data_IF_184466143377
#
_entry.id   IF_184466143377
#
_cell.length_a   1.000
_cell.length_b   1.000
_cell.length_c   1.000
_cell.angle_alpha   90.00
_cell.angle_beta   90.00
_cell.angle_gamma   90.00
#
_symmetry.space_group_name_H-M   'P 1'
#
loop_
_entity.id
_entity.type
_entity.pdbx_description
1 polymer ?
#
# COMPACT_ATOMS: atom_id res chain seq x y z
N UNK A 1 -4.54 0.13 -27.03
CA UNK A 1 -3.53 0.83 -27.18
C UNK A 1 -3.59 0.89 -25.52
N UNK A 2 -4.88 1.10 -24.54
CA UNK A 2 -4.79 1.78 -23.28
C UNK A 2 -5.16 0.42 -22.06
N UNK A 3 -4.51 -0.27 -22.66
CA UNK A 3 -4.49 -1.55 -21.46
C UNK A 3 -3.82 -1.92 -20.08
N UNK A 4 -3.78 -0.49 -19.76
CA UNK A 4 -2.84 -0.62 -18.30
C UNK A 4 -3.48 -0.32 -17.31
N UNK A 5 -2.92 -0.56 -16.29
CA UNK A 5 -3.63 -0.42 -14.46
C UNK A 5 -1.78 0.27 -13.76
N UNK A 6 -1.95 1.25 -13.95
CA UNK A 6 -1.30 2.25 -13.53
C UNK A 6 -1.24 1.71 -11.51
N UNK A 7 -0.26 1.36 -10.79
CA UNK A 7 0.05 1.41 -9.34
C UNK A 7 0.33 2.25 -8.60
N UNK A 8 0.21 3.34 -7.65
CA UNK A 8 1.09 4.61 -7.33
C UNK A 8 0.88 3.93 -5.79
N UNK A 9 1.98 4.49 -4.70
CA UNK A 9 2.08 4.42 -3.44
C UNK A 9 1.07 5.83 -3.12
N UNK A 10 0.84 5.27 -2.07
CA UNK A 10 -0.35 6.41 -1.24
C UNK A 10 0.47 7.43 -0.92
N UNK A 11 1.86 7.58 -0.58
CA UNK A 11 2.86 8.36 -0.15
C UNK A 11 2.12 9.40 1.34
N UNK A 12 0.96 8.97 2.13
CA UNK A 12 0.92 9.37 2.89
C UNK A 12 -0.45 11.08 2.31
N UNK A 13 -0.80 10.71 1.03
CA UNK A 13 -1.85 11.51 0.43
C UNK A 13 -2.99 11.15 0.38
N UNK A 14 -3.94 12.09 0.49
CA UNK A 14 -5.47 11.58 0.12
C UNK A 14 -5.27 10.65 -1.72
N UNK A 15 -6.01 9.80 -1.48
CA UNK A 15 -5.93 8.98 -2.80
C UNK A 15 -6.70 9.26 -3.93
N UNK A 16 -8.02 10.04 -3.10
CA UNK A 16 -8.85 9.97 -4.59
C UNK A 16 -8.38 12.02 -5.57
N UNK A 17 -7.56 13.03 -4.41
CA UNK A 17 -7.06 14.03 -4.98
C UNK A 17 -5.33 13.79 -5.71
N UNK A 18 -4.61 13.01 -5.01
CA UNK A 18 -3.56 12.56 -5.75
C UNK A 18 -4.18 11.75 -7.22
N UNK A 19 -4.76 10.63 -7.10
CA UNK A 19 -5.84 9.75 -8.66
C UNK A 19 -5.99 11.07 -9.48
N UNK A 20 -6.68 12.12 -9.13
CA UNK A 20 -7.12 13.08 -9.51
C UNK A 20 -6.23 14.07 -10.39
N UNK A 21 -4.67 14.36 -9.75
CA UNK A 21 -3.91 14.96 -10.01
C UNK A 21 -3.18 14.29 -11.28
N UNK A 22 -3.03 13.18 -10.86
CA UNK A 22 -2.26 12.23 -12.11
C UNK A 22 -2.93 11.94 -13.01
N UNK A 23 -4.69 11.72 -13.72
CA UNK A 23 -5.33 12.08 -14.50
C UNK A 23 -5.33 13.12 -14.83
N UNK A 24 -5.02 13.84 -14.58
CA UNK A 24 -5.23 16.01 -15.32
C UNK A 24 -3.57 15.81 -15.80
N UNK A 25 -2.62 15.33 -15.07
CA UNK A 25 -1.03 15.56 -15.82
C UNK A 25 -1.31 14.42 -17.12
N UNK A 26 -2.04 13.45 -16.84
CA UNK A 26 -1.59 12.62 -18.17
C UNK A 26 -2.53 12.98 -19.45
N UNK A 27 -4.00 13.76 -18.88
CA UNK A 27 -4.74 14.34 -20.02
C UNK A 27 -4.09 15.84 -20.89
N UNK A 28 -3.46 16.30 -20.05
CA UNK A 28 -2.54 17.53 -20.83
C UNK A 28 -2.02 17.09 -21.44
N UNK A 29 -0.70 15.99 -20.67
CA UNK A 29 0.20 15.13 -21.85
C UNK A 29 -0.37 14.71 -23.17
N UNK A 30 -1.78 13.65 -23.12
CA UNK A 30 -2.52 13.42 -24.13
C UNK A 30 -2.75 14.36 -25.23
N UNK A 31 -3.44 15.76 -24.99
CA UNK A 31 -3.66 16.79 -25.60
C UNK A 31 -2.31 16.89 -26.18
N UNK A 32 -1.34 17.05 -25.87
CA UNK A 32 -0.18 17.35 -26.72
C UNK A 32 0.43 16.52 -27.53
N UNK A 33 -0.08 15.21 -27.13
CA UNK A 33 0.60 13.53 -28.21
C UNK A 33 -0.13 12.67 -28.46
N UNK A 34 -1.68 13.06 -28.92
CA UNK A 34 -2.69 11.88 -29.14
C UNK A 34 -2.20 10.79 -29.53
N UNK A 35 -1.22 10.81 -30.48
CA UNK A 35 -1.42 9.37 -31.48
C UNK A 35 -0.07 8.68 -30.96
N UNK A 36 0.79 9.17 -29.69
CA UNK A 36 1.69 8.25 -29.00
C UNK A 36 1.54 7.89 -27.85
N UNK A 37 0.32 8.81 -26.88
CA UNK A 37 0.40 8.72 -25.41
C UNK A 37 -1.10 8.39 -25.06
N UNK A 38 -1.56 7.45 -24.31
CA UNK A 38 -2.63 6.32 -24.31
C UNK A 38 -3.52 7.22 -23.37
N UNK A 39 -4.94 7.27 -23.63
CA UNK A 39 -5.64 8.05 -22.71
C UNK A 39 -5.64 7.39 -21.44
N UNK A 40 -5.47 8.40 -20.45
CA UNK A 40 -5.75 7.43 -18.65
C UNK A 40 -6.96 8.01 -18.41
N UNK A 41 -7.86 7.50 -17.37
CA UNK A 41 -8.77 8.16 -16.53
C UNK A 41 -8.77 7.22 -15.73
N UNK A 42 -9.39 7.71 -14.41
CA UNK A 42 -9.78 7.02 -13.22
C UNK A 42 -9.31 5.85 -12.92
N UNK A 43 -10.13 4.72 -13.86
CA UNK A 43 -10.11 3.52 -14.18
C UNK A 43 -8.27 2.71 -14.37
N UNK A 44 -7.94 3.36 -15.15
CA UNK A 44 -6.19 2.74 -14.96
C UNK A 44 -5.31 3.27 -14.06
N UNK A 45 -5.83 3.87 -12.61
CA UNK A 45 -4.48 4.48 -11.61
C UNK A 45 -5.31 3.83 -10.65
N UNK A 46 -4.98 3.08 -10.00
CA UNK A 46 -4.92 2.54 -8.50
C UNK A 46 -3.33 3.32 -7.25
N UNK A 47 -4.11 4.41 -6.43
CA UNK A 47 -3.21 4.89 -5.44
C UNK A 47 -3.65 3.96 -4.32
N UNK A 48 -2.65 3.26 -3.82
CA UNK A 48 -2.66 2.41 -2.85
C UNK A 48 -3.44 2.88 -1.62
N UNK A 49 -3.79 2.08 -0.72
CA UNK A 49 -4.41 2.43 0.36
C UNK A 49 -3.44 3.10 1.23
N UNK A 50 -1.90 2.63 1.54
CA UNK A 50 -1.23 2.77 2.36
C UNK A 50 -0.43 3.39 1.62
N UNK A 51 0.90 3.61 2.61
CA UNK A 51 1.89 4.64 1.99
C UNK A 51 2.58 4.23 1.10
N UNK A 52 3.02 2.78 1.23
CA UNK A 52 3.58 2.30 0.07
C UNK A 52 3.22 0.45 0.07
N UNK A 53 3.65 -0.03 -0.99
CA UNK A 53 3.43 -1.62 -1.20
C UNK A 53 4.19 -2.03 0.13
N UNK A 54 4.79 -1.72 0.77
CA UNK A 54 5.50 -2.83 2.00
C UNK A 54 4.79 -2.92 3.02
N UNK A 55 4.20 -1.58 3.01
CA UNK A 55 3.17 -1.35 4.59
C UNK A 55 1.73 -2.43 4.63
N UNK A 56 1.91 -3.35 3.59
CA UNK A 56 0.63 -4.44 3.35
C UNK A 56 1.55 -6.03 4.00
N UNK A 57 2.41 -5.84 4.21
CA UNK A 57 3.05 -7.06 4.81
C UNK A 57 3.28 -6.89 6.40
N UNK A 58 2.43 -6.17 7.06
CA UNK A 58 2.31 -5.86 8.40
C UNK A 58 1.37 -6.40 8.97
N UNK A 59 0.89 -7.41 9.01
CA UNK A 59 -0.01 -8.08 9.55
C UNK A 59 0.78 -8.96 10.80
N UNK A 60 0.40 -8.48 11.81
CA UNK A 60 1.02 -9.05 12.93
C UNK A 60 0.39 -10.63 13.39
N UNK A 61 -0.62 -11.18 12.75
CA UNK A 61 -0.91 -12.55 12.92
C UNK A 61 0.00 -13.53 12.18
N UNK A 62 -0.27 -12.92 10.86
CA UNK A 62 0.56 -13.39 9.71
C UNK A 62 2.22 -13.53 10.32
N UNK A 63 2.58 -12.46 10.12
CA UNK A 63 4.17 -12.33 10.94
C UNK A 63 4.65 -13.52 12.03
N UNK A 64 3.78 -13.72 13.25
CA UNK A 64 3.29 -14.69 14.21
C UNK A 64 3.66 -16.22 13.78
N UNK A 65 2.89 -16.30 12.36
CA UNK A 65 2.89 -17.54 11.70
C UNK A 65 4.01 -17.88 11.34
N UNK A 66 4.52 -16.99 10.70
CA UNK A 66 6.17 -16.91 10.10
C UNK A 66 7.00 -17.20 10.96
N UNK A 67 7.05 -16.85 12.29
CA UNK A 67 8.32 -16.92 13.17
C UNK A 67 8.77 -15.86 13.15
N UNK A 68 8.35 -14.54 12.12
CA UNK A 68 8.74 -13.15 11.85
C UNK A 68 8.71 -12.45 13.31
N UNK A 69 7.86 -12.70 14.13
CA UNK A 69 7.74 -11.97 15.29
C UNK A 69 7.42 -13.12 15.96
N UNK A 70 7.66 -13.32 17.72
CA UNK A 70 7.61 -14.01 18.62
C UNK A 70 5.82 -14.51 18.73
N UNK A 71 5.33 -13.04 19.05
CA UNK A 71 3.83 -12.90 19.00
C UNK A 71 3.14 -11.53 18.62
N UNK A 72 1.97 -11.36 18.39
CA UNK A 72 0.94 -10.37 18.23
C UNK A 72 1.62 -9.14 18.83
N UNK A 73 1.79 -9.74 20.27
CA UNK A 73 1.86 -8.29 21.44
C UNK A 73 3.58 -8.18 21.18
N UNK A 74 4.39 -9.10 20.54
CA UNK A 74 5.96 -8.53 20.35
C UNK A 74 5.85 -7.50 19.22
N UNK A 75 4.87 -7.62 18.01
CA UNK A 75 4.82 -6.98 16.65
C UNK A 75 4.71 -5.33 17.52
N UNK A 76 3.35 -5.51 18.47
CA UNK A 76 3.17 -4.12 18.32
C UNK A 76 4.26 -3.22 19.68
N UNK A 77 4.98 -4.36 20.36
CA UNK A 77 5.94 -3.75 21.55
C UNK A 77 7.12 -3.41 20.44
N UNK A 78 7.28 -4.12 19.44
CA UNK A 78 8.88 -3.76 18.78
C UNK A 78 8.52 -2.46 17.87
N UNK A 79 7.34 -1.94 17.36
CA UNK A 79 6.67 -0.85 16.57
C UNK A 79 6.87 -0.11 17.55
N UNK A 80 6.19 -0.01 18.99
CA UNK A 80 6.05 1.60 20.12
C UNK A 80 8.20 1.49 20.49
N UNK A 81 8.64 0.63 20.31
CA UNK A 81 10.01 0.74 20.44
C UNK A 81 10.70 2.05 19.95
N UNK A 82 10.33 1.47 18.11
CA UNK A 82 11.16 1.53 16.62
C UNK A 82 10.67 3.24 16.92
N UNK A 83 9.15 3.35 17.47
CA UNK A 83 8.78 4.83 17.38
C UNK A 83 9.34 5.74 18.34
N UNK A 84 9.12 5.58 19.92
CA UNK A 84 9.93 5.76 20.56
C UNK A 84 11.59 6.30 20.20
N UNK A 85 11.84 5.31 19.30
CA UNK A 85 13.73 5.49 18.97
C UNK A 85 13.70 6.54 18.26
N UNK A 86 13.14 6.26 17.05
CA UNK A 86 13.44 7.06 15.78
C UNK A 86 12.50 7.92 14.84
N UNK A 87 11.23 6.56 14.57
CA UNK A 87 10.25 6.51 13.96
C UNK A 87 9.28 8.18 13.87
N UNK A 88 9.17 8.40 15.30
CA UNK A 88 8.39 10.07 15.80
C UNK A 88 9.37 10.98 15.15
N UNK A 89 10.33 11.20 14.86
CA UNK A 89 11.24 12.21 14.13
C UNK A 89 11.33 12.22 12.92
N UNK A 90 10.95 10.94 12.14
CA UNK A 90 11.56 11.40 10.72
C UNK A 90 9.95 12.68 10.17
N UNK A 91 9.77 12.82 9.11
CA UNK A 91 8.58 13.22 8.82
C UNK A 91 7.63 12.46 8.33
N UNK A 92 7.81 11.35 8.20
CA UNK A 92 6.34 10.95 7.82
C UNK A 92 5.63 10.52 9.34
N UNK A 93 6.40 10.33 10.51
CA UNK A 93 6.28 10.29 12.10
C UNK A 93 5.55 11.42 12.13
N UNK A 94 6.38 12.66 12.14
CA UNK A 94 5.48 14.21 12.51
C UNK A 94 4.56 14.12 11.93
N UNK A 95 4.04 13.89 10.21
CA UNK A 95 2.89 14.08 9.96
C UNK A 95 1.79 12.71 10.49
N UNK A 96 2.35 11.89 11.06
CA UNK A 96 1.16 10.92 11.95
C UNK A 96 0.55 11.38 12.67
N UNK A 97 1.97 12.11 13.51
CA UNK A 97 1.34 12.94 15.09
C UNK A 97 0.32 14.15 14.62
N UNK A 98 0.53 14.72 13.42
CA UNK A 98 -0.45 15.93 13.34
C UNK A 98 -1.72 15.67 12.84
N UNK A 99 -1.72 14.46 11.88
CA UNK A 99 -2.64 13.67 12.01
C UNK A 99 -3.73 13.38 13.42
N UNK A 100 -2.97 12.96 14.22
CA UNK A 100 -3.77 11.95 15.49
C UNK A 100 -3.76 12.94 16.91
N UNK A 101 -3.19 14.12 16.62
CA UNK A 101 -2.81 15.15 17.46
C UNK A 101 -2.56 14.75 18.90
N UNK A 102 -1.96 13.49 18.35
CA UNK A 102 -1.44 13.08 20.07
C UNK A 102 0.03 12.20 19.32
N UNK A 103 0.76 12.07 20.43
CA UNK A 103 2.06 10.92 20.15
C UNK A 103 1.34 9.17 20.78
N UNK A 104 2.58 8.41 20.21
CA UNK A 104 1.82 7.13 20.65
C UNK A 104 2.74 6.49 21.69
N UNK A 105 2.19 6.62 22.84
CA UNK A 105 2.80 6.34 24.68
C UNK A 105 2.16 5.24 24.75
N UNK A 106 1.74 3.90 24.24
CA UNK A 106 1.38 2.87 24.55
C UNK A 106 0.93 2.09 23.41
N UNK A 107 1.53 0.75 23.66
CA UNK A 107 1.22 0.10 22.75
C UNK A 107 -0.59 -0.72 22.65
N UNK A 108 -0.88 -0.17 22.93
CA UNK A 108 -2.95 0.08 23.17
C UNK A 108 -2.52 0.98 22.22
N UNK A 109 -1.92 2.28 22.23
CA UNK A 109 -2.16 3.14 21.22
C UNK A 109 -1.87 2.79 20.20
N UNK A 110 -0.39 2.08 19.78
CA UNK A 110 -0.10 1.74 18.27
C UNK A 110 -1.14 0.44 17.65
N UNK A 111 -1.68 -0.26 18.36
CA UNK A 111 -2.69 -1.17 18.30
C UNK A 111 -4.14 -0.40 17.38
N UNK A 112 -4.28 0.28 18.02
CA UNK A 112 -5.51 1.82 18.09
C UNK A 112 -5.75 2.38 16.24
N UNK A 113 -4.13 2.28 16.09
CA UNK A 113 -3.52 3.30 15.44
C UNK A 113 -2.84 2.76 14.16
N UNK A 114 -3.26 1.37 13.89
CA UNK A 114 -2.26 0.79 12.99
C UNK A 114 -2.66 0.74 11.89
N UNK A 115 -4.12 1.43 11.42
CA UNK A 115 -4.07 1.83 10.16
C UNK A 115 -3.73 3.33 10.13
N UNK A 116 -3.76 4.08 10.79
CA UNK A 116 -3.37 5.14 10.37
C UNK A 116 -1.34 5.39 10.61
N UNK A 117 -0.97 4.11 10.81
CA UNK A 117 0.65 3.98 11.12
C UNK A 117 0.62 3.40 9.23
N UNK A 118 -0.04 2.57 9.28
CA UNK A 118 0.36 2.05 7.51
C UNK A 118 0.14 2.94 6.51
N UNK A 119 -0.94 4.33 7.17
CA UNK A 119 -1.48 5.08 5.88
C UNK A 119 -0.03 6.26 6.00
N UNK A 120 0.29 6.53 6.63
CA UNK A 120 0.83 7.88 7.21
C UNK A 120 2.31 7.64 7.34
N UNK A 121 2.80 6.33 7.88
CA UNK A 121 4.54 6.41 8.39
C UNK A 121 4.63 5.58 6.97
N UNK A 122 6.30 6.20 6.58
CA UNK A 122 6.93 5.10 5.29
C UNK A 122 7.23 3.72 5.55
N UNK A 123 6.90 3.29 4.08
CA UNK A 123 6.92 1.87 4.32
C UNK A 123 8.01 1.16 4.61
N UNK A 124 9.28 1.79 4.04
CA UNK A 124 10.61 1.01 4.10
C UNK A 124 11.23 1.46 5.37
N UNK A 125 10.88 1.95 6.02
CA UNK A 125 11.09 1.99 7.55
C UNK A 125 10.28 0.98 8.39
N UNK A 126 8.88 1.16 8.12
CA UNK A 126 7.93 -0.09 8.85
C UNK A 126 8.77 -1.24 8.45
N UNK A 127 8.96 -1.63 7.40
CA UNK A 127 9.10 -2.92 6.83
C UNK A 127 10.81 -3.11 6.99
N UNK A 128 11.68 -2.48 7.21
CA UNK A 128 12.81 -3.13 7.62
C UNK A 128 13.35 -3.28 8.95
N UNK A 129 12.36 -2.97 9.79
CA UNK A 129 12.40 -3.35 11.47
C UNK A 129 11.59 -4.55 11.28
N UNK A 130 11.12 -5.13 10.39
CA UNK A 130 11.19 -6.45 10.97
C UNK A 130 11.42 -7.59 9.76
N UNK A 131 11.46 -7.16 8.59
CA UNK A 131 12.15 -7.70 7.17
C UNK A 131 13.52 -7.73 6.43
N UNK A 132 14.24 -6.75 7.64
CA UNK A 132 16.07 -6.36 7.08
C UNK A 132 16.35 -7.31 7.48
N UNK A 133 16.29 -8.21 8.54
CA UNK A 133 17.21 -9.39 8.79
C UNK A 133 17.30 -10.44 7.77
N UNK A 134 15.95 -10.44 7.04
CA UNK A 134 15.64 -11.54 6.12
C UNK A 134 15.92 -11.42 4.57
N UNK A 135 16.92 -10.63 3.85
CA UNK A 135 17.51 -10.07 2.45
C UNK A 135 18.06 -10.88 1.90
N UNK A 136 18.58 -11.94 2.38
CA UNK A 136 18.27 -13.27 1.51
C UNK A 136 17.91 -14.25 0.98
N UNK A 137 16.56 -14.43 1.85
CA UNK A 137 15.31 -15.20 1.59
C UNK A 137 14.30 -14.37 1.25
N UNK A 138 14.27 -13.36 1.15
CA UNK A 138 12.83 -12.08 1.53
C UNK A 138 12.08 -12.72 0.32
N UNK A 139 12.48 -12.67 -0.93
CA UNK A 139 11.38 -13.42 -1.62
C UNK A 139 10.39 -14.43 -1.20
N UNK A 140 11.24 -15.78 -0.73
CA UNK A 140 10.74 -16.85 -0.56
C UNK A 140 9.89 -16.72 1.16
N UNK A 141 10.35 -15.81 1.70
CA UNK A 141 9.53 -15.15 3.06
C UNK A 141 8.13 -14.52 2.35
N UNK A 142 8.32 -13.33 1.47
CA UNK A 142 7.18 -12.80 0.83
C UNK A 142 5.90 -13.83 0.20
N UNK A 143 6.59 -14.57 -0.32
CA UNK A 143 5.79 -16.35 -1.09
C UNK A 143 5.03 -16.51 0.16
N UNK A 144 5.50 -16.93 1.18
CA UNK A 144 5.23 -17.58 2.47
C UNK A 144 3.77 -16.82 3.35
N UNK A 145 4.29 -15.34 3.22
CA UNK A 145 3.78 -14.15 3.58
C UNK A 145 2.10 -14.34 2.62
N UNK A 146 2.04 -14.66 1.49
CA UNK A 146 1.21 -13.60 0.68
C UNK A 146 0.22 -15.44 0.92
N UNK A 147 0.70 -16.28 0.65
CA UNK A 147 0.06 -17.60 1.26
C UNK A 147 -1.40 -17.91 2.01
N UNK A 148 -0.47 -16.95 3.13
CA UNK A 148 -1.29 -17.24 4.79
C UNK A 148 -1.94 -15.51 5.06
N UNK A 149 -1.31 -14.25 4.21
CA UNK A 149 -2.69 -13.41 4.46
C UNK A 149 -3.93 -13.48 3.99
N UNK A 150 -4.79 -12.94 4.68
CA UNK A 150 -6.59 -12.22 4.18
C UNK A 150 -6.39 -12.15 3.14
N UNK A 151 -7.35 -12.35 1.88
CA UNK A 151 -7.37 -11.39 0.75
C UNK A 151 -7.61 -10.27 1.26
N UNK A 152 -8.20 -9.91 2.12
CA UNK A 152 -8.98 -8.84 2.93
C UNK A 152 -7.84 -7.56 3.04
N UNK A 153 -6.42 -8.11 3.08
CA UNK A 153 -5.48 -7.41 3.55
C UNK A 153 -4.84 -6.46 2.22
N UNK A 154 -5.16 -7.40 0.88
CA UNK A 154 -4.68 -6.94 -0.53
C UNK A 154 -5.79 -6.37 -1.16
N UNK A 155 -7.27 -6.26 -0.86
CA UNK A 155 -8.50 -5.96 -1.31
C UNK A 155 -8.68 -5.09 -2.22
N UNK A 156 -8.01 -3.74 -1.82
CA UNK A 156 -7.78 -2.80 -2.76
C UNK A 156 -7.11 -2.67 -4.46
N UNK A 157 -6.03 -3.51 -3.69
CA UNK A 157 -5.02 -4.40 -5.18
C UNK A 157 -5.53 -5.15 -6.15
N UNK A 158 -6.48 -6.44 -5.71
CA UNK A 158 -7.04 -7.23 -6.30
C UNK A 158 -8.30 -6.75 -7.20
N UNK A 159 -8.97 -6.37 -6.16
CA UNK A 159 -10.58 -5.45 -6.76
C UNK A 159 -9.75 -4.77 -7.81
N UNK A 160 -9.17 -3.76 -7.72
CA UNK A 160 -8.53 -3.13 -8.82
C UNK A 160 -8.41 -3.90 -10.02
N UNK A 161 -7.39 -5.11 -9.97
CA UNK A 161 -6.82 -5.90 -11.04
C UNK A 161 -8.11 -6.64 -11.53
N UNK A 162 -8.65 -7.22 -10.50
CA UNK A 162 -10.17 -8.01 -11.17
C UNK A 162 -11.24 -7.24 -11.79
N UNK A 163 -11.07 -5.85 -11.68
CA UNK A 163 -11.98 -5.19 -12.06
C UNK A 163 -11.59 -4.42 -13.35
N UNK A 164 -9.91 -4.20 -13.63
CA UNK A 164 -9.47 -3.98 -14.68
C UNK A 164 -9.54 -5.39 -15.84
N UNK A 165 -9.38 -6.47 -15.49
CA UNK A 165 -9.15 -7.48 -16.83
C UNK A 165 -11.00 -8.09 -16.95
N UNK A 166 -11.95 -7.87 -15.82
CA UNK A 166 -13.42 -8.01 -16.10
C UNK A 166 -13.91 -7.31 -17.08
N UNK A 167 -13.34 -6.08 -16.85
CA UNK A 167 -14.36 -5.25 -17.78
C UNK A 167 -13.20 -4.94 -19.45
N UNK A 168 -12.11 -5.95 -19.61
CA UNK A 168 -11.32 -6.19 -20.33
C UNK A 168 -12.20 -7.81 -21.15
N UNK A 169 -12.67 -8.52 -20.46
CA UNK A 169 -13.35 -9.27 -21.17
C UNK A 169 -14.94 -9.16 -21.79
N UNK A 170 -15.51 -8.32 -20.88
CA UNK A 170 -16.64 -8.13 -21.77
C UNK A 170 -16.79 -7.29 -22.68
N UNK A 171 -15.67 -6.64 -23.63
CA UNK A 171 -15.73 -5.90 -24.40
C UNK A 171 -15.12 -6.70 -25.79
N UNK A 172 -14.49 -7.97 -25.30
CA UNK A 172 -14.12 -8.87 -26.36
C UNK A 172 -15.64 -9.60 -26.28
N UNK A 173 -16.47 -10.22 -25.76
CA UNK A 173 -17.62 -10.75 -25.88
C UNK A 173 -18.78 -10.30 -26.56
N UNK A 174 -18.21 -8.67 -27.09
CA UNK A 174 -19.28 -8.27 -27.88
C UNK A 174 -18.70 -7.87 -29.33
N UNK A 175 -17.82 -8.72 -29.72
CA UNK A 175 -17.06 -8.33 -30.90
C UNK A 175 -17.33 -9.48 -31.34
N UNK A 176 -17.48 -10.55 -31.04
CA UNK A 176 -17.77 -12.21 -31.61
C UNK A 176 -18.88 -12.38 -31.95
N UNK A 177 -20.23 -11.45 -31.80
CA UNK A 177 -21.18 -11.74 -32.02
C UNK A 177 -22.23 -10.73 -33.09
N UNK A 178 -21.26 -10.11 -33.98
CA UNK A 178 -21.73 -9.39 -35.40
C UNK A 178 -21.04 -10.07 -36.29
#
# INVERSE_FOLDING_TARGET
KDRFLMIRDGDGQDQEELAAKLCGYYRDRYEEDADRLPRITRKNVLVLKYYSFENYFLNPSVMTALGIVESEEAFYETLLEKWREYLHRISSGKHLREILGKDLESVQDVREHMEEIRTYVRGHNLYDIFFGRYKEREEALLEQYLSLAPREDFADILDAIEGFIYFQNRKRGKKDLD
#
